data_IF_789470809801
#
_entry.id   IF_789470809801
#
_cell.length_a   1.000
_cell.length_b   1.000
_cell.length_c   1.000
_cell.angle_alpha   90.00
_cell.angle_beta   90.00
_cell.angle_gamma   90.00
#
_symmetry.space_group_name_H-M   'P 1'
#
loop_
_entity.id
_entity.type
_entity.pdbx_description
1 polymer ?
#
# COMPACT_ATOMS: atom_id res chain seq x y z
N UNK A 1 9.72 -15.89 -0.03
CA UNK A 1 9.55 -15.47 -1.27
C UNK A 1 8.87 -15.94 -2.49
N UNK A 2 9.50 -17.18 -2.74
CA UNK A 2 8.99 -17.98 -3.56
C UNK A 2 7.76 -18.84 -3.76
N UNK A 3 7.07 -18.46 -2.50
CA UNK A 3 5.19 -18.90 -2.60
C UNK A 3 4.45 -17.05 -2.94
N UNK A 4 5.44 -16.71 -2.18
CA UNK A 4 4.91 -15.05 -2.59
C UNK A 4 4.88 -15.10 -4.10
N UNK A 5 5.90 -15.17 -4.90
CA UNK A 5 6.10 -14.85 -6.68
C UNK A 5 5.23 -15.57 -7.01
N UNK A 6 5.27 -17.07 -6.89
CA UNK A 6 4.46 -17.84 -7.20
C UNK A 6 2.38 -17.37 -7.05
N UNK A 7 2.03 -16.24 -6.47
CA UNK A 7 0.84 -15.74 -6.31
C UNK A 7 0.51 -14.66 -7.56
N UNK A 8 1.85 -14.12 -7.98
CA UNK A 8 1.80 -13.41 -9.39
C UNK A 8 0.78 -14.35 -10.26
N UNK A 9 -0.34 -13.45 -10.92
CA UNK A 9 -0.99 -14.18 -11.94
C UNK A 9 -1.27 -12.81 -12.93
N UNK A 10 -1.72 -13.25 -14.14
CA UNK A 10 -2.16 -12.07 -14.75
C UNK A 10 -3.46 -11.76 -14.77
N UNK A 11 -4.22 -10.66 -14.34
CA UNK A 11 -5.57 -9.84 -14.26
C UNK A 11 -5.56 -9.00 -14.70
N UNK A 12 -6.70 -8.63 -15.42
CA UNK A 12 -7.39 -7.35 -15.71
C UNK A 12 -7.79 -6.89 -14.57
N UNK A 13 -7.09 -5.51 -14.63
CA UNK A 13 -7.21 -5.44 -12.85
C UNK A 13 -8.61 -3.78 -12.99
N UNK A 14 -8.84 -3.88 -14.37
CA UNK A 14 -9.93 -2.56 -14.74
C UNK A 14 -11.37 -3.36 -14.07
N UNK A 15 -11.13 -4.33 -14.00
CA UNK A 15 -12.78 -5.22 -13.64
C UNK A 15 -13.02 -5.16 -12.05
N UNK A 16 -11.66 -4.45 -11.49
CA UNK A 16 -12.13 -3.77 -10.35
C UNK A 16 -12.89 -2.54 -10.07
N UNK A 17 -12.86 -1.76 -10.96
CA UNK A 17 -13.57 -0.63 -10.91
C UNK A 17 -14.92 -0.62 -10.47
N UNK A 18 -15.22 0.39 -9.29
CA UNK A 18 -16.25 -0.05 -8.41
C UNK A 18 -16.58 -1.05 -7.27
N UNK A 19 -15.45 -1.85 -7.42
CA UNK A 19 -15.65 -3.13 -6.29
C UNK A 19 -15.18 -2.27 -5.35
N UNK A 20 -15.51 -3.23 -4.25
CA UNK A 20 -15.16 -2.87 -2.52
C UNK A 20 -14.49 -3.22 -2.88
N UNK A 21 -13.14 -2.72 -1.77
CA UNK A 21 -11.78 -2.98 -0.95
C UNK A 21 -12.06 -2.42 0.30
N UNK A 22 -10.37 -3.01 0.94
CA UNK A 22 -10.42 -2.75 2.13
C UNK A 22 -8.71 -2.36 1.99
N UNK A 23 -8.24 -1.27 2.95
CA UNK A 23 -7.05 -0.11 2.99
C UNK A 23 -6.07 -0.77 4.12
N UNK A 24 -4.79 -0.74 3.75
CA UNK A 24 -3.73 -1.07 4.78
C UNK A 24 -2.78 0.23 4.32
N UNK A 25 -2.86 1.52 5.61
CA UNK A 25 -2.13 2.58 5.55
C UNK A 25 -1.18 2.37 6.65
N UNK A 26 0.30 2.45 5.81
CA UNK A 26 1.62 2.48 6.90
C UNK A 26 2.22 4.21 6.08
N UNK A 27 2.18 5.00 7.17
CA UNK A 27 2.86 6.41 7.46
C UNK A 27 3.98 6.01 7.52
N UNK A 28 5.32 5.97 6.66
CA UNK A 28 6.70 6.22 6.85
C UNK A 28 7.51 7.13 7.20
N UNK A 29 7.78 7.40 8.56
CA UNK A 29 8.58 8.78 8.87
C UNK A 29 9.63 8.95 7.71
N UNK A 30 10.04 10.19 7.92
CA UNK A 30 11.35 10.66 7.19
C UNK A 30 12.06 9.81 6.71
N UNK A 31 12.50 8.73 6.81
CA UNK A 31 13.20 7.91 5.90
C UNK A 31 12.51 6.35 5.67
N UNK A 32 11.35 6.35 5.69
CA UNK A 32 10.39 4.94 5.04
C UNK A 32 10.02 5.38 3.97
N UNK A 33 9.47 4.56 3.21
CA UNK A 33 8.32 4.46 2.24
C UNK A 33 6.69 4.59 3.09
N UNK A 34 6.00 5.93 2.39
CA UNK A 34 4.90 5.65 2.46
C UNK A 34 4.15 4.20 2.08
N UNK A 35 3.17 3.68 2.30
CA UNK A 35 2.37 2.79 1.30
C UNK A 35 0.90 2.65 1.70
N UNK A 36 0.02 2.72 0.74
CA UNK A 36 -1.65 2.10 0.66
C UNK A 36 -1.29 0.96 0.08
N UNK A 37 -2.02 -0.21 0.68
CA UNK A 37 -2.17 -1.20 -0.06
C UNK A 37 -3.93 -1.66 0.11
N UNK A 38 -4.31 -1.90 -1.14
CA UNK A 38 -5.79 -2.05 -1.35
C UNK A 38 -5.97 -3.26 -1.52
N UNK A 39 -6.98 -4.28 -0.54
CA UNK A 39 -7.21 -5.53 -0.91
C UNK A 39 -8.31 -5.77 -0.97
N UNK A 40 -9.06 -6.40 -2.53
CA UNK A 40 -10.06 -6.98 -2.76
C UNK A 40 -10.24 -8.06 -2.88
N UNK A 41 -11.54 -8.82 -2.74
CA UNK A 41 -12.19 -10.30 -2.70
C UNK A 41 -12.38 -10.34 -3.93
N UNK A 42 -12.10 -10.92 -4.82
CA UNK A 42 -12.58 -11.68 -6.41
C UNK A 42 -12.79 -13.03 -6.35
N UNK A 43 -14.25 -13.59 -6.59
CA UNK A 43 -14.35 -15.14 -6.46
C UNK A 43 -13.84 -15.92 -5.58
N UNK A 44 -13.44 -15.43 -3.77
CA UNK A 44 -12.95 -16.25 -2.86
C UNK A 44 -10.96 -15.76 -3.37
N UNK A 45 -10.45 -14.96 -4.15
CA UNK A 45 -9.10 -15.11 -4.04
C UNK A 45 -9.14 -13.21 -3.84
N UNK A 46 -7.71 -13.00 -3.22
CA UNK A 46 -7.18 -11.81 -2.49
C UNK A 46 -6.95 -11.07 -3.68
N UNK A 47 -7.49 -9.80 -4.37
CA UNK A 47 -6.39 -9.04 -5.34
C UNK A 47 -5.36 -8.12 -4.60
N UNK A 48 -4.40 -7.57 -4.46
CA UNK A 48 -3.49 -6.59 -3.74
C UNK A 48 -3.30 -5.64 -5.04
N UNK A 49 -3.22 -4.53 -4.44
CA UNK A 49 -2.44 -3.15 -5.44
C UNK A 49 -1.80 -2.14 -4.10
N UNK A 50 -0.97 -2.56 -4.27
CA UNK A 50 0.02 -1.37 -3.70
C UNK A 50 0.15 0.18 -4.14
N UNK A 51 -0.05 0.82 -3.64
CA UNK A 51 0.31 2.40 -3.88
C UNK A 51 1.41 2.73 -2.65
N UNK A 52 2.51 3.17 -3.37
CA UNK A 52 3.83 3.08 -2.73
C UNK A 52 4.54 4.72 -2.94
N UNK A 53 4.93 5.53 -2.08
CA UNK A 53 5.60 6.88 -2.13
C UNK A 53 6.66 7.12 -1.62
N UNK A 54 6.95 7.50 -1.95
CA UNK A 54 8.81 8.19 -1.90
C UNK A 54 9.12 9.47 -1.93
N UNK A 55 9.64 10.07 -1.39
CA UNK A 55 9.99 11.48 -1.54
C UNK A 55 10.92 11.64 -2.62
N UNK A 56 10.97 12.41 -3.56
CA UNK A 56 11.14 12.19 -4.98
C UNK A 56 13.05 12.85 -5.23
N UNK A 57 13.03 13.92 -4.42
CA UNK A 57 14.28 14.51 -4.31
C UNK A 57 15.15 13.28 -3.25
N UNK A 58 14.76 12.71 -2.79
CA UNK A 58 15.41 11.72 -1.70
C UNK A 58 15.35 10.28 -2.39
N UNK A 59 15.40 10.53 -3.43
CA UNK A 59 15.01 8.90 -3.80
C UNK A 59 16.16 8.01 -4.73
N UNK A 60 17.18 9.13 -4.77
CA UNK A 60 18.85 8.87 -5.46
C UNK A 60 19.50 8.57 -4.27
N UNK A 61 19.44 9.85 -3.50
CA UNK A 61 20.66 9.13 -2.24
C UNK A 61 19.99 7.89 -1.46
N UNK A 62 18.34 7.29 -1.05
CA UNK A 62 17.82 6.18 -0.89
C UNK A 62 18.62 5.08 -1.58
N UNK A 63 18.16 5.29 -2.81
CA UNK A 63 19.07 3.74 -3.72
C UNK A 63 20.09 3.81 -3.11
N UNK A 64 21.45 4.59 -3.05
CA UNK A 64 22.47 4.13 -2.33
C UNK A 64 22.82 3.62 -1.05
N UNK A 65 21.76 4.21 -0.45
CA UNK A 65 21.67 3.56 0.68
C UNK A 65 20.96 2.09 0.64
N UNK A 66 19.97 1.97 0.34
CA UNK A 66 19.19 0.52 0.59
C UNK A 66 19.63 -0.39 -0.31
N UNK A 67 20.78 -0.05 -1.16
CA UNK A 67 20.95 -0.93 -2.50
C UNK A 67 19.80 -1.50 -3.79
N UNK A 68 18.63 -0.62 -3.75
CA UNK A 68 18.23 -0.75 -4.57
C UNK A 68 17.78 0.47 -6.05
N UNK A 69 16.90 0.22 -6.69
CA UNK A 69 16.70 1.52 -8.12
C UNK A 69 15.53 2.20 -7.65
N UNK A 70 15.37 3.28 -6.69
CA UNK A 70 13.75 3.91 -6.62
C UNK A 70 14.28 4.44 -7.62
N UNK A 71 14.56 5.09 -8.23
CA UNK A 71 14.71 5.86 -9.41
C UNK A 71 14.19 5.41 -10.86
N UNK A 72 14.47 4.08 -10.68
CA UNK A 72 14.07 3.07 -11.70
C UNK A 72 12.60 2.68 -11.57
N UNK A 73 12.13 2.99 -10.15
CA UNK A 73 10.53 2.20 -10.00
C UNK A 73 9.93 3.59 -10.10
N UNK A 74 10.17 4.34 -9.99
CA UNK A 74 9.64 5.68 -9.88
C UNK A 74 9.46 6.16 -11.31
N UNK A 75 10.89 6.26 -12.41
CA UNK A 75 10.74 6.37 -13.48
C UNK A 75 9.59 5.13 -14.28
N UNK A 76 9.37 4.20 -14.34
CA UNK A 76 8.56 2.81 -14.57
C UNK A 76 7.46 2.60 -13.84
N UNK A 77 6.88 3.79 -13.35
CA UNK A 77 5.56 3.86 -12.15
C UNK A 77 5.24 2.35 -11.51
N UNK A 78 6.06 2.01 -10.78
CA UNK A 78 6.07 1.02 -9.74
C UNK A 78 5.46 2.25 -8.72
N UNK A 79 6.29 2.77 -8.61
CA UNK A 79 6.29 3.75 -6.73
C UNK A 79 5.79 5.54 -7.44
N UNK A 80 5.62 6.47 -6.27
CA UNK A 80 5.08 7.47 -6.55
C UNK A 80 5.58 8.42 -5.41
N UNK A 81 6.54 9.46 -6.55
CA UNK A 81 7.43 10.46 -6.42
C UNK A 81 6.25 11.23 -5.36
N UNK A 82 6.53 11.46 -4.32
CA UNK A 82 6.09 13.08 -3.97
C UNK A 82 6.87 14.52 -4.07
N UNK A 83 6.39 15.37 -4.15
CA UNK A 83 7.55 16.55 -4.16
C UNK A 83 8.08 16.62 -3.00
N UNK A 84 9.41 17.43 -3.04
CA UNK A 84 10.17 17.70 -1.72
C UNK A 84 10.87 16.15 -0.78
N UNK A 85 11.69 17.04 0.09
CA UNK A 85 12.45 15.88 0.70
C UNK A 85 11.58 14.88 1.96
N UNK A 86 10.96 15.29 2.28
CA UNK A 86 9.85 14.91 3.40
C UNK A 86 8.56 14.04 2.48
N UNK A 87 7.40 13.36 2.88
CA UNK A 87 6.43 12.92 2.72
C UNK A 87 5.51 13.74 2.61
N UNK A 88 4.98 14.49 0.97
CA UNK A 88 4.32 15.17 1.14
C UNK A 88 2.13 14.37 1.12
N UNK A 89 1.99 14.66 2.32
CA UNK A 89 1.05 14.23 2.80
C UNK A 89 -0.89 14.81 2.02
N UNK A 90 -0.16 15.66 1.43
CA UNK A 90 -1.24 16.49 0.60
C UNK A 90 -1.30 15.54 -0.81
N UNK A 91 -0.49 15.37 -1.35
CA UNK A 91 0.03 14.28 -2.27
C UNK A 91 -0.83 12.88 -2.22
N UNK A 92 -0.53 12.51 -0.71
CA UNK A 92 -0.90 11.53 -0.28
C UNK A 92 -2.62 11.20 -0.64
N UNK A 93 -2.93 12.42 0.16
CA UNK A 93 -4.48 12.69 0.19
C UNK A 93 -5.01 12.61 -0.84
N UNK A 94 -4.41 13.67 -1.77
CA UNK A 94 -5.47 13.54 -3.03
C UNK A 94 -5.24 12.64 -3.73
N UNK A 95 -4.18 11.43 -3.64
CA UNK A 95 -4.67 10.39 -4.53
C UNK A 95 -5.49 9.10 -4.10
N UNK A 96 -5.51 9.03 -2.52
CA UNK A 96 -6.20 8.36 -1.38
C UNK A 96 -8.14 8.64 -2.13
N UNK A 97 -8.17 9.66 -1.89
CA UNK A 97 -9.43 10.87 -2.93
C UNK A 97 -9.75 10.57 -4.13
N UNK A 98 -8.82 10.28 -4.96
CA UNK A 98 -8.85 9.34 -6.52
C UNK A 98 -9.11 8.32 -6.14
N UNK A 99 -8.32 7.69 -5.63
CA UNK A 99 -8.77 5.98 -5.59
C UNK A 99 -10.40 6.28 -5.26
N UNK A 100 -10.64 6.54 -3.82
CA UNK A 100 -12.36 6.61 -3.41
C UNK A 100 -13.30 6.14 -4.50
N UNK A 101 -13.10 7.26 -5.57
CA UNK A 101 -13.43 7.70 -6.79
C UNK A 101 -13.84 6.31 -7.51
N UNK A 102 -12.48 5.63 -7.72
CA UNK A 102 -12.69 4.92 -8.49
C UNK A 102 -13.37 3.47 -8.09
N UNK A 103 -12.56 3.40 -6.69
CA UNK A 103 -13.31 2.05 -5.57
C UNK A 103 -14.13 2.55 -5.08
N UNK A 104 -14.96 1.38 -4.50
CA UNK A 104 -15.81 1.53 -2.71
C UNK A 104 -14.72 0.96 -1.52
N UNK A 105 -14.14 1.51 -1.20
CA UNK A 105 -12.63 1.57 -0.28
C UNK A 105 -13.85 1.85 1.12
N UNK A 106 -13.81 0.61 2.02
CA UNK A 106 -15.20 0.45 2.92
C UNK A 106 -14.35 0.75 4.20
N UNK A 107 -13.12 0.95 4.77
CA UNK A 107 -12.07 0.85 5.33
C UNK A 107 -10.97 0.88 5.10
N UNK A 108 -10.01 2.00 5.75
CA UNK A 108 -8.80 1.76 5.96
C UNK A 108 -7.90 1.87 6.90
N UNK A 109 -7.30 0.61 7.59
CA UNK A 109 -6.80 0.33 8.66
C UNK A 109 -5.28 0.97 8.93
N UNK A 110 -5.20 2.12 9.80
CA UNK A 110 -4.03 2.77 9.98
C UNK A 110 -3.06 2.03 11.10
N UNK A 111 -1.79 2.56 10.92
CA UNK A 111 -0.48 2.63 12.53
C UNK A 111 -1.42 4.15 13.25
N UNK A 112 -1.58 3.59 14.36
CA UNK A 112 -2.44 4.51 15.34
C UNK A 112 -1.00 5.35 15.84
N UNK A 113 0.33 4.98 15.91
CA UNK A 113 1.40 5.61 16.59
C UNK A 113 1.61 6.95 15.38
N UNK A 114 1.18 6.61 14.39
CA UNK A 114 1.48 7.12 13.18
C UNK A 114 0.60 8.46 12.98
N UNK A 115 -0.60 7.96 13.70
CA UNK A 115 -1.84 9.02 13.43
C UNK A 115 -1.30 10.13 13.10
N UNK A 116 -1.32 11.24 12.02
CA UNK A 116 -1.16 12.53 11.65
C UNK A 116 -2.52 13.60 10.92
N UNK A 117 -2.33 14.19 11.09
CA UNK A 117 -3.41 15.17 10.29
C UNK A 117 -3.81 14.48 8.75
N UNK A 118 -2.58 13.57 8.08
CA UNK A 118 -3.45 13.14 7.23
C UNK A 118 -4.59 12.36 7.69
N UNK A 119 -4.95 11.37 8.64
CA UNK A 119 -5.55 10.38 9.11
C UNK A 119 -7.11 11.83 9.10
N UNK A 120 -6.93 12.76 10.21
CA UNK A 120 -8.36 13.50 10.33
C UNK A 120 -8.53 14.46 9.19
N UNK A 121 -7.87 14.60 8.43
CA UNK A 121 -7.85 15.29 6.83
C UNK A 121 -8.53 14.26 5.87
N UNK A 122 -8.62 12.81 5.84
CA UNK A 122 -9.16 11.89 5.39
C UNK A 122 -10.69 11.66 5.66
N UNK A 123 -10.48 11.63 7.18
CA UNK A 123 -11.87 11.56 7.69
C UNK A 123 -12.64 12.97 7.49
N UNK A 124 -12.42 13.46 7.23
CA UNK A 124 -13.39 14.98 6.95
C UNK A 124 -13.56 14.83 5.64
N UNK A 125 -13.06 14.43 4.55
CA UNK A 125 -13.34 13.44 3.31
C UNK A 125 -14.36 12.38 2.65
N UNK A 126 -14.76 11.89 4.08
CA UNK A 126 -15.51 11.06 4.59
C UNK A 126 -15.28 9.47 4.47
N UNK A 127 -13.83 9.23 4.58
CA UNK A 127 -13.10 8.20 4.67
C UNK A 127 -12.96 7.56 5.85
N UNK A 128 -13.60 6.38 5.70
CA UNK A 128 -13.32 5.64 7.08
C UNK A 128 -12.24 5.21 7.57
N UNK A 129 -11.36 5.65 8.48
CA UNK A 129 -10.29 5.36 9.79
C UNK A 129 -10.22 4.21 10.66
N UNK A 130 -9.42 3.16 10.36
CA UNK A 130 -9.56 2.14 11.72
C UNK A 130 -7.93 2.10 12.39
N UNK A 131 -7.80 2.60 13.70
CA UNK A 131 -6.59 2.36 14.16
C UNK A 131 -6.30 0.86 14.23
N UNK A 132 -4.84 0.45 13.84
CA UNK A 132 -4.52 -0.97 13.85
C UNK A 132 -3.30 -0.60 14.77
N UNK A 133 -3.09 -1.75 15.83
CA UNK A 133 -2.23 -1.80 16.63
C UNK A 133 -0.74 -2.91 15.88
N UNK A 134 0.13 -2.28 16.10
CA UNK A 134 1.06 -3.00 15.30
C UNK A 134 2.24 -4.02 16.08
N UNK A 135 1.43 -4.14 17.57
CA UNK A 135 2.22 -4.91 18.58
C UNK A 135 1.45 -6.56 17.84
N UNK A 136 2.57 -7.46 18.99
CA UNK A 136 2.01 -9.41 18.42
C UNK A 136 1.15 -9.51 18.93
N UNK A 137 0.10 -9.03 19.23
CA UNK A 137 -1.48 -9.61 20.01
C UNK A 137 -2.59 -9.06 18.67
N UNK A 138 -2.06 -7.71 18.04
CA UNK A 138 -2.63 -7.29 16.69
C UNK A 138 -2.37 -8.33 15.40
N UNK A 139 -1.42 -8.51 15.41
CA UNK A 139 -0.38 -8.75 14.15
C UNK A 139 -0.01 -9.94 14.11
N UNK A 140 -0.36 -10.69 15.32
CA UNK A 140 -0.35 -12.57 14.88
C UNK A 140 -1.32 -13.29 14.14
N UNK A 141 -2.68 -12.88 14.11
CA UNK A 141 -3.10 -13.79 13.26
C UNK A 141 -3.63 -13.17 11.91
N UNK A 142 -3.74 -11.79 12.22
CA UNK A 142 -3.70 -11.84 9.82
C UNK A 142 -2.28 -12.00 9.44
N UNK A 143 -0.95 -11.79 10.30
CA UNK A 143 0.48 -11.98 9.52
C UNK A 143 -0.13 -13.41 9.26
N UNK A 144 -0.69 -15.02 10.25
CA UNK A 144 -0.77 -16.02 9.78
C UNK A 144 -1.63 -16.50 9.00
N UNK A 145 -3.14 -15.67 8.63
CA UNK A 145 -3.75 -15.87 7.96
C UNK A 145 -3.05 -15.20 6.25
N UNK A 146 -2.46 -13.95 6.10
CA UNK A 146 -1.62 -13.26 5.27
C UNK A 146 -0.68 -14.71 4.59
N UNK A 147 0.24 -15.08 5.27
CA UNK A 147 0.61 -16.70 5.35
C UNK A 147 0.10 -18.12 4.55
N UNK A 148 -0.95 -18.14 5.25
CA UNK A 148 -1.74 -19.80 4.77
C UNK A 148 -2.44 -19.13 3.44
N UNK A 149 -2.49 -18.26 3.41
CA UNK A 149 -3.67 -17.44 1.81
C UNK A 149 -2.42 -17.28 0.61
N UNK A 150 -0.86 -16.82 0.92
CA UNK A 150 -0.30 -17.01 0.23
C UNK A 150 -0.07 -18.70 0.25
N UNK A 151 0.10 -19.88 0.69
CA UNK A 151 0.41 -20.99 0.69
C UNK A 151 -0.41 -21.96 -0.28
N UNK A 152 -1.61 -21.24 -0.25
CA UNK A 152 -2.91 -21.75 -0.52
C UNK A 152 -2.95 -21.40 -2.31
N UNK A 153 -2.11 -20.05 -2.94
CA UNK A 153 -2.22 -19.30 -3.60
C UNK A 153 -3.62 -18.74 -3.87
N UNK A 154 -4.35 -18.28 -2.65
CA UNK A 154 -5.47 -17.51 -2.99
C UNK A 154 -4.73 -15.67 -2.94
N UNK A 155 -3.90 -15.83 -3.43
CA UNK A 155 -3.69 -14.50 -3.44
C UNK A 155 -2.97 -13.81 -4.94
N UNK A 156 -3.10 -12.75 -5.58
CA UNK A 156 -3.05 -12.17 -6.71
C UNK A 156 -2.33 -10.73 -6.24
N UNK A 157 -1.34 -10.59 -7.27
CA UNK A 157 -0.87 -9.45 -6.85
C UNK A 157 -0.06 -9.06 -8.42
N UNK A 158 0.18 -7.73 -8.56
CA UNK A 158 0.76 -7.14 -9.91
C UNK A 158 2.60 -7.12 -10.23
N UNK A 159 2.95 -7.88 -9.45
CA UNK A 159 4.41 -8.06 -9.10
C UNK A 159 5.42 -6.98 -9.08
N UNK A 160 5.03 -6.06 -8.06
CA UNK A 160 5.45 -4.46 -7.99
C UNK A 160 6.74 -4.63 -7.85
N UNK A 161 7.56 -4.61 -8.05
CA UNK A 161 9.26 -4.98 -7.61
C UNK A 161 9.83 -4.11 -6.28
N UNK A 162 8.95 -3.01 -5.79
CA UNK A 162 9.24 -2.21 -4.37
C UNK A 162 8.34 -3.03 -3.08
N UNK A 163 7.26 -3.70 -3.48
CA UNK A 163 6.36 -4.81 -2.48
C UNK A 163 7.19 -6.39 -2.61
N UNK A 164 8.07 -6.11 -3.89
CA UNK A 164 8.37 -8.14 -3.34
C UNK A 164 9.84 -8.05 -2.82
N UNK A 165 10.58 -6.49 -2.83
CA UNK A 165 11.84 -6.59 -2.19
C UNK A 165 11.59 -6.09 -0.45
N UNK A 166 10.12 -5.48 -0.24
CA UNK A 166 10.27 -5.23 0.94
C UNK A 166 9.13 -6.43 1.65
#
# INVERSE_FOLDING_TARGET
>A
HEEWMACHQDFDYSTLDNMQCWGGLDLGSTRDLTCLTLLFNVDGKFVFIPYIFIPEENAKKRSARDGVDYVAWLRDGHIFGTPGDVADYSFIRKKINDLSKKYRIQSICYDRWNASQLVIDLQNDGATLDPFGQGFVSMSMPTKTLEAEILSKNIIHNNNPCMNWC
#
